data_IF_403073196822
#
_entry.id   IF_403073196822
#
_cell.length_a   1.000
_cell.length_b   1.000
_cell.length_c   1.000
_cell.angle_alpha   90.00
_cell.angle_beta   90.00
_cell.angle_gamma   90.00
#
_symmetry.space_group_name_H-M   'P 1'
#
loop_
_entity.id
_entity.type
_entity.pdbx_description
1 polymer ?
#
# COMPACT_ATOMS: atom_id res chain seq x y z
N UNK A 1 6.45 1.24 -4.78
CA UNK A 1 5.21 1.54 -5.05
C UNK A 1 5.50 3.19 -4.44
N UNK A 2 4.97 4.30 -4.90
CA UNK A 2 4.90 5.86 -4.05
C UNK A 2 4.04 6.46 -4.55
N UNK A 3 3.31 7.02 -3.67
CA UNK A 3 2.59 7.86 -3.38
C UNK A 3 3.12 9.58 -3.09
N UNK A 4 2.52 10.48 -3.92
CA UNK A 4 2.48 11.98 -3.24
C UNK A 4 1.70 12.08 -2.60
N UNK A 5 1.99 12.68 -1.03
CA UNK A 5 1.69 13.01 0.02
C UNK A 5 1.93 14.50 0.78
N UNK A 6 2.34 15.34 0.38
CA UNK A 6 3.12 16.57 0.71
C UNK A 6 2.31 17.13 1.61
N UNK A 7 1.43 17.26 1.56
CA UNK A 7 -0.02 17.76 2.64
C UNK A 7 -0.56 17.05 3.64
N UNK A 8 0.28 16.23 3.82
CA UNK A 8 -0.23 14.99 5.39
C UNK A 8 1.18 14.85 5.80
N UNK A 9 0.83 15.17 7.54
CA UNK A 9 1.99 14.70 8.34
C UNK A 9 2.08 13.08 8.29
N UNK A 10 3.26 12.77 8.32
CA UNK A 10 3.39 11.19 9.06
C UNK A 10 2.42 10.42 9.63
N UNK A 11 1.56 11.40 10.93
CA UNK A 11 0.82 10.87 11.93
C UNK A 11 -0.92 10.70 11.19
N UNK A 12 -0.90 11.14 9.99
CA UNK A 12 -1.79 11.30 9.54
C UNK A 12 -2.48 10.24 8.27
N UNK A 13 -1.18 9.57 8.05
CA UNK A 13 -1.27 8.54 6.89
C UNK A 13 -1.13 6.88 7.48
N UNK A 14 -2.17 6.67 7.34
CA UNK A 14 -2.31 4.99 7.64
C UNK A 14 -2.47 4.12 6.31
N UNK A 15 -1.42 2.83 6.08
CA UNK A 15 -0.91 1.92 5.63
C UNK A 15 -1.05 0.74 6.06
N UNK A 16 -2.10 0.24 5.46
CA UNK A 16 -2.97 -1.35 5.80
C UNK A 16 -2.87 -2.10 4.59
N UNK A 17 -2.59 -3.29 5.00
CA UNK A 17 -2.84 -4.52 3.49
C UNK A 17 -3.84 -5.15 4.23
N UNK A 18 -4.91 -5.65 3.04
CA UNK A 18 -6.11 -6.79 3.20
C UNK A 18 -6.57 -7.08 2.02
N UNK A 19 -6.47 -8.91 2.00
CA UNK A 19 -6.83 -9.58 1.08
C UNK A 19 -5.74 -9.27 -0.24
N UNK A 20 -4.60 -9.79 0.09
CA UNK A 20 -3.51 -8.71 -1.30
C UNK A 20 -3.75 -7.50 -1.91
N UNK A 21 -4.18 -6.50 -0.98
CA UNK A 21 -4.37 -5.11 -1.75
C UNK A 21 -3.81 -4.35 -0.51
N UNK A 22 -2.72 -3.35 -1.12
CA UNK A 22 -2.74 -2.50 -0.32
C UNK A 22 -3.11 -1.36 -0.26
N UNK A 23 -3.28 -0.91 0.78
CA UNK A 23 -4.35 0.51 1.14
C UNK A 23 -4.09 1.32 1.70
N UNK A 24 -3.70 2.56 1.14
CA UNK A 24 -2.93 3.80 1.62
C UNK A 24 -4.25 5.11 1.71
N UNK A 25 -3.94 5.33 3.06
CA UNK A 25 -5.01 6.34 3.78
C UNK A 25 -4.24 7.61 4.33
N UNK A 26 -4.88 8.70 3.63
CA UNK A 26 -4.59 10.06 4.86
C UNK A 26 -5.60 10.54 5.14
N UNK A 27 -5.55 11.42 6.06
CA UNK A 27 -6.52 11.94 6.72
C UNK A 27 -5.87 13.55 7.49
N UNK A 28 -6.01 14.62 6.75
CA UNK A 28 -5.43 15.84 7.18
C UNK A 28 -7.00 17.15 7.58
N UNK A 29 -6.86 17.03 9.10
CA UNK A 29 -8.01 17.61 9.44
C UNK A 29 -7.27 19.10 10.09
N UNK A 30 -7.04 20.65 9.46
CA UNK A 30 -6.75 21.82 10.14
C UNK A 30 -7.72 22.06 10.16
N UNK A 31 -8.05 23.10 12.36
CA UNK A 31 -9.00 23.82 11.99
C UNK A 31 -8.31 25.25 13.05
N UNK A 32 -8.38 26.27 12.10
CA UNK A 32 -8.37 27.66 12.81
C UNK A 32 -9.73 28.44 13.47
N UNK A 33 -9.10 29.58 13.93
CA UNK A 33 -10.19 30.28 14.08
C UNK A 33 -10.96 31.05 13.02
N UNK A 34 -10.98 31.10 11.89
CA UNK A 34 -11.13 31.50 10.92
C UNK A 34 -11.71 30.65 9.60
N UNK A 35 -10.98 29.31 9.98
CA UNK A 35 -10.85 28.29 8.77
C UNK A 35 -10.82 27.18 8.98
N UNK A 36 -11.52 26.12 8.20
CA UNK A 36 -11.28 24.82 8.73
C UNK A 36 -11.02 24.06 7.21
N UNK A 37 -10.02 23.24 7.53
CA UNK A 37 -9.64 22.90 6.09
C UNK A 37 -9.80 20.66 6.05
N UNK A 38 -10.17 20.10 5.44
CA UNK A 38 -10.42 19.00 5.37
C UNK A 38 -10.19 17.87 4.19
N UNK A 39 -8.99 17.36 4.46
CA UNK A 39 -8.23 16.78 3.50
C UNK A 39 -8.01 15.32 3.51
N UNK A 40 -9.56 14.40 2.63
CA UNK A 40 -8.62 12.60 2.80
C UNK A 40 -8.27 12.06 1.40
N UNK A 41 -6.99 11.64 1.54
CA UNK A 41 -6.57 10.82 0.43
C UNK A 41 -6.99 9.10 0.91
N UNK A 42 -7.49 8.47 -0.59
CA UNK A 42 -7.45 6.93 0.21
C UNK A 42 -7.29 6.13 -1.53
N UNK A 43 -5.78 5.51 -1.47
CA UNK A 43 -5.52 4.61 -2.52
C UNK A 43 -5.51 3.84 -2.38
N UNK A 44 -5.95 2.52 -2.99
CA UNK A 44 -5.72 0.97 -3.10
C UNK A 44 -5.25 0.24 -4.47
N UNK A 45 -4.18 -0.56 -4.13
CA UNK A 45 -3.27 -1.45 -5.31
C UNK A 45 -3.54 -2.79 -4.78
N UNK A 46 -3.86 -3.59 -5.77
CA UNK A 46 -3.55 -5.16 -5.72
C UNK A 46 -2.31 -5.58 -5.38
N UNK A 47 -1.66 -6.28 -4.41
CA UNK A 47 -0.24 -6.76 -4.23
C UNK A 47 -0.22 -7.94 -5.11
N UNK A 48 1.03 -8.12 -6.20
CA UNK A 48 0.75 -9.49 -6.39
C UNK A 48 0.98 -10.63 -5.58
N UNK A 49 0.61 -11.79 -6.58
CA UNK A 49 1.08 -13.29 -5.24
C UNK A 49 2.53 -13.50 -4.97
N UNK A 50 2.78 -13.77 -4.24
CA UNK A 50 4.26 -13.84 -3.05
C UNK A 50 4.59 -12.50 -2.84
N UNK A 51 4.32 -11.52 -2.67
CA UNK A 51 4.16 -10.24 -1.34
C UNK A 51 4.23 -10.32 -0.45
N UNK A 52 5.59 -10.24 0.34
CA UNK A 52 5.57 -10.65 1.96
C UNK A 52 5.19 -9.13 2.63
N UNK A 53 4.31 -9.46 3.15
CA UNK A 53 3.41 -8.21 4.07
C UNK A 53 4.35 -8.04 4.95
N UNK A 54 4.37 -9.02 5.92
CA UNK A 54 5.10 -8.86 7.09
C UNK A 54 6.47 -8.39 7.18
N UNK A 55 7.08 -7.97 6.02
CA UNK A 55 8.52 -7.31 5.90
C UNK A 55 8.26 -6.24 4.83
N UNK A 56 7.21 -5.51 4.91
CA UNK A 56 6.68 -4.36 4.20
C UNK A 56 6.90 -3.43 5.18
N UNK A 57 7.73 -2.40 4.26
CA UNK A 57 8.33 -1.02 4.90
C UNK A 57 7.84 0.17 4.25
N UNK A 58 7.36 0.81 4.80
CA UNK A 58 7.07 2.04 4.34
C UNK A 58 7.97 3.47 5.16
N UNK A 59 8.16 4.34 4.15
CA UNK A 59 8.99 5.64 4.35
C UNK A 59 7.98 6.89 3.93
N UNK A 60 7.56 7.78 4.47
CA UNK A 60 8.05 9.63 3.95
C UNK A 60 9.01 10.25 3.73
N UNK A 61 9.56 11.13 2.65
CA UNK A 61 10.44 11.29 2.27
C UNK A 61 10.38 13.18 2.03
N UNK A 62 11.27 13.83 2.95
CA UNK A 62 11.59 15.16 2.66
C UNK A 62 10.33 16.03 1.66
N UNK A 63 10.75 15.50 0.09
CA UNK A 63 9.92 15.76 -0.60
C UNK A 63 8.42 15.23 -0.53
N UNK A 64 7.75 15.04 0.21
CA UNK A 64 6.73 14.57 0.43
C UNK A 64 6.24 13.28 -0.53
N UNK A 65 6.88 12.49 -0.53
CA UNK A 65 6.61 11.38 -0.83
C UNK A 65 7.02 9.94 -0.61
N UNK A 66 5.36 9.09 -0.16
CA UNK A 66 5.05 8.24 0.09
C UNK A 66 6.07 6.78 -0.11
N UNK A 67 6.93 6.41 0.11
CA UNK A 67 7.52 5.45 -0.56
C UNK A 67 7.01 4.00 0.35
N UNK A 68 6.47 2.88 -0.48
CA UNK A 68 6.11 1.63 0.06
C UNK A 68 6.48 0.19 -0.90
N UNK A 69 7.58 -0.44 0.21
CA UNK A 69 8.22 -1.41 -0.08
C UNK A 69 8.62 -2.99 0.16
N UNK A 70 8.70 -3.30 -0.46
CA UNK A 70 8.43 -5.20 0.28
C UNK A 70 9.28 -6.00 -0.77
N UNK A 71 9.69 -6.76 0.09
CA UNK A 71 10.58 -7.88 -0.79
C UNK A 71 9.03 -9.13 -1.62
N UNK A 72 9.44 -9.37 -2.73
CA UNK A 72 8.73 -10.59 -3.32
C UNK A 72 9.61 -11.58 -3.70
N UNK A 73 8.96 -12.42 -2.85
CA UNK A 73 9.12 -14.15 -3.26
C UNK A 73 8.15 -14.63 -4.86
N UNK A 74 8.95 -14.63 -5.52
CA UNK A 74 8.47 -15.46 -6.60
C UNK A 74 7.69 -16.96 -6.35
N UNK A 75 6.56 -16.74 -6.37
CA UNK A 75 6.26 -18.11 -6.09
C UNK A 75 6.05 -18.93 -7.29
N UNK A 76 6.79 -19.78 -7.44
CA UNK A 76 7.02 -20.65 -8.87
C UNK A 76 5.92 -21.22 -8.63
N UNK A 77 4.60 -20.73 -9.69
CA UNK A 77 3.41 -21.68 -10.05
C UNK A 77 3.69 -22.89 -9.98
N UNK A 78 3.76 -23.90 -8.27
CA UNK A 78 3.41 -25.46 -9.40
C UNK A 78 1.68 -25.39 -10.02
N UNK A 79 2.54 -25.80 -11.42
CA UNK A 79 1.66 -26.10 -12.66
C UNK A 79 1.67 -27.10 -12.37
N UNK A 80 0.45 -27.64 -11.52
CA UNK A 80 -0.13 -29.09 -12.31
C UNK A 80 -0.19 -28.87 -13.41
N UNK A 81 0.73 -30.00 -14.29
CA UNK A 81 0.30 -30.52 -15.13
C UNK A 81 -0.87 -32.12 -14.43
N UNK A 82 -2.25 -31.69 -14.85
CA UNK A 82 -2.80 -32.42 -14.64
C UNK A 82 -2.71 -33.54 -16.59
N UNK A 83 -1.41 -33.96 -16.55
CA UNK A 83 -1.28 -35.20 -17.20
C UNK A 83 -1.70 -36.66 -17.29
N UNK A 84 -2.64 -37.23 -18.03
CA UNK A 84 -3.03 -38.89 -18.06
C UNK A 84 -3.29 -39.41 -16.79
N UNK A 85 -5.02 -39.63 -17.60
CA UNK A 85 -5.65 -40.93 -17.02
C UNK A 85 -6.09 -41.61 -18.48
N UNK A 86 -4.75 -42.18 -19.09
CA UNK A 86 -5.51 -42.94 -20.07
C UNK A 86 -6.31 -44.30 -19.70
N UNK A 87 -7.44 -44.86 -20.03
CA UNK A 87 -7.64 -46.28 -19.86
C UNK A 87 -8.93 -46.54 -21.01
#
# INVERSE_FOLDING_TARGET
MAVGMKNYRPEEIKVSVKNNELIVQGEHQYKDNNRSERSFFFKSTTLPPGTQVDHLQSRLTDDGQLKIEAPYIEQKEATKSIENQKK
#
